data_IF_773461547649
#
_entry.id   IF_773461547649
#
_cell.length_a   1.000
_cell.length_b   1.000
_cell.length_c   1.000
_cell.angle_alpha   90.00
_cell.angle_beta   90.00
_cell.angle_gamma   90.00
#
_symmetry.space_group_name_H-M   'P 1'
#
loop_
_entity.id
_entity.type
_entity.pdbx_description
1 polymer ?
#
# COMPACT_ATOMS: atom_id res chain seq x y z
N UNK A 1 10.08 14.57 -23.48
CA UNK A 1 8.82 13.68 -23.63
C UNK A 1 7.63 14.46 -23.03
N UNK A 2 6.60 15.06 -23.36
CA UNK A 2 5.51 15.41 -22.54
C UNK A 2 4.87 14.06 -22.03
N UNK A 3 4.78 13.68 -20.47
CA UNK A 3 3.79 12.82 -20.00
C UNK A 3 2.60 13.87 -20.44
N UNK A 4 1.20 12.61 -20.94
CA UNK A 4 0.02 13.05 -20.90
C UNK A 4 -0.56 12.53 -20.02
N UNK A 5 -0.86 11.50 -19.74
CA UNK A 5 -1.90 10.33 -19.04
C UNK A 5 -0.49 9.72 -17.93
N UNK A 6 -1.01 8.90 -16.89
CA UNK A 6 -0.47 8.09 -15.78
C UNK A 6 -2.03 7.73 -15.77
N UNK A 7 -1.37 6.28 -16.02
CA UNK A 7 -2.58 5.03 -15.83
C UNK A 7 -1.94 3.94 -14.44
N UNK A 8 -2.87 2.96 -13.84
CA UNK A 8 -2.96 2.21 -12.98
C UNK A 8 -3.55 1.06 -13.46
N UNK A 9 -2.97 -0.12 -13.88
CA UNK A 9 -3.80 -1.72 -13.59
C UNK A 9 -3.50 -2.52 -12.35
N UNK A 10 -4.77 -3.13 -12.04
CA UNK A 10 -4.61 -4.22 -10.62
C UNK A 10 -3.93 -5.30 -11.30
N UNK A 11 -4.43 -5.59 -11.97
CA UNK A 11 -4.29 -7.44 -12.59
C UNK A 11 -3.80 -7.73 -13.70
N UNK A 12 -2.68 -7.51 -13.91
CA UNK A 12 -1.25 -8.34 -13.34
C UNK A 12 -0.95 -6.69 -13.01
N UNK A 13 -0.68 -6.19 -12.03
CA UNK A 13 -0.24 -5.02 -11.30
C UNK A 13 0.63 -4.14 -12.36
N UNK A 14 0.42 -3.36 -12.99
CA UNK A 14 1.30 -2.30 -13.61
C UNK A 14 1.15 -0.78 -13.08
N UNK A 15 2.37 0.04 -13.81
CA UNK A 15 2.06 1.29 -14.08
C UNK A 15 2.08 1.80 -15.58
N UNK A 16 0.86 2.45 -16.10
CA UNK A 16 1.09 3.07 -17.36
C UNK A 16 1.74 4.57 -17.48
N UNK A 17 2.67 4.84 -18.26
CA UNK A 17 2.77 6.44 -18.69
C UNK A 17 2.48 6.51 -20.11
N UNK A 18 1.63 7.74 -20.82
CA UNK A 18 1.00 7.72 -21.89
C UNK A 18 1.94 8.64 -22.00
N UNK A 19 2.76 9.36 -23.34
CA UNK A 19 4.07 10.50 -23.44
C UNK A 19 3.84 10.29 -25.30
N UNK A 20 4.06 11.87 -25.45
CA UNK A 20 4.05 12.22 -26.85
C UNK A 20 5.63 12.07 -27.32
N UNK A 21 5.94 11.69 -28.35
CA UNK A 21 7.35 11.75 -28.99
C UNK A 21 7.05 11.83 -30.79
N UNK A 22 7.62 13.16 -30.64
CA UNK A 22 7.48 13.50 -32.28
C UNK A 22 6.40 13.40 -33.23
N UNK A 23 5.25 13.99 -32.22
CA UNK A 23 3.95 13.57 -32.57
C UNK A 23 3.08 12.64 -32.58
N UNK A 24 3.35 11.33 -32.28
CA UNK A 24 2.74 10.46 -31.81
C UNK A 24 2.75 10.10 -30.39
N UNK A 25 1.69 9.30 -30.24
CA UNK A 25 1.73 8.82 -28.55
C UNK A 25 1.94 7.25 -28.35
N UNK A 26 3.15 7.65 -27.34
CA UNK A 26 3.47 6.01 -26.98
C UNK A 26 3.05 6.00 -25.43
N UNK A 27 2.95 4.82 -25.06
CA UNK A 27 2.75 4.03 -23.57
C UNK A 27 3.92 3.34 -23.01
N UNK A 28 4.50 3.66 -21.78
CA UNK A 28 5.61 2.81 -21.31
C UNK A 28 5.06 2.04 -20.28
N UNK A 29 4.97 1.14 -20.26
CA UNK A 29 4.17 -0.10 -19.16
C UNK A 29 5.54 -0.57 -18.26
N UNK A 30 5.25 -0.56 -16.42
CA UNK A 30 6.39 -1.03 -15.71
C UNK A 30 5.34 -1.88 -14.54
N UNK A 31 5.93 -3.20 -15.17
CA UNK A 31 5.18 -4.17 -14.15
C UNK A 31 5.76 -4.15 -13.09
N UNK A 32 4.89 -4.25 -11.68
CA UNK A 32 4.94 -3.87 -10.42
C UNK A 32 5.34 -5.07 -9.85
N UNK A 33 4.95 -6.56 -9.83
CA UNK A 33 5.69 -7.24 -9.68
C UNK A 33 7.09 -7.65 -8.48
N UNK A 34 8.10 -7.51 -9.21
CA UNK A 34 9.11 -7.60 -8.94
C UNK A 34 9.61 -6.01 -7.76
N UNK A 35 8.91 -5.22 -7.88
CA UNK A 35 8.70 -4.00 -6.90
C UNK A 35 8.15 -4.26 -5.64
N UNK A 36 6.35 -4.74 -5.99
CA UNK A 36 5.69 -5.42 -4.96
C UNK A 36 6.46 -5.82 -3.63
N UNK A 37 7.24 -7.15 -4.20
CA UNK A 37 7.69 -8.16 -3.68
C UNK A 37 9.25 -7.51 -3.07
N UNK A 38 9.95 -6.78 -3.44
CA UNK A 38 11.09 -6.35 -2.99
C UNK A 38 11.33 -4.79 -1.85
N UNK A 39 10.10 -4.18 -1.84
CA UNK A 39 9.81 -2.84 -1.00
C UNK A 39 8.45 -3.56 -0.16
N UNK A 40 8.72 -2.90 1.09
CA UNK A 40 7.29 -3.26 2.08
C UNK A 40 6.73 -1.56 2.22
N UNK A 41 7.48 -0.72 1.93
CA UNK A 41 6.50 0.78 2.24
C UNK A 41 6.38 1.08 0.63
N UNK A 42 5.45 2.43 0.53
CA UNK A 42 4.96 2.86 -0.97
C UNK A 42 6.41 4.36 -1.00
N UNK A 43 6.99 4.54 -0.52
CA UNK A 43 7.91 5.42 -0.55
C UNK A 43 9.21 4.84 -0.91
N UNK A 44 9.77 3.74 -0.30
CA UNK A 44 10.61 3.00 -1.23
C UNK A 44 10.27 2.58 -2.34
N UNK A 45 9.19 2.67 -2.58
CA UNK A 45 8.43 1.85 -4.10
C UNK A 45 8.86 3.09 -5.24
N UNK A 46 8.36 3.96 -4.79
CA UNK A 46 8.19 5.01 -5.77
C UNK A 46 9.62 6.01 -6.35
N UNK A 47 10.40 5.78 -5.00
CA UNK A 47 12.14 6.32 -5.35
C UNK A 47 12.21 5.22 -6.10
N UNK A 48 12.08 3.87 -5.90
CA UNK A 48 12.79 3.28 -6.85
C UNK A 48 12.53 2.93 -8.57
N UNK A 49 10.93 3.17 -8.31
CA UNK A 49 10.54 3.24 -9.88
C UNK A 49 10.98 4.55 -10.11
N UNK A 50 11.35 5.87 -9.28
CA UNK A 50 11.49 6.95 -10.11
C UNK A 50 13.30 7.10 -10.86
N UNK A 51 13.94 6.12 -9.79
CA UNK A 51 15.56 5.46 -10.55
C UNK A 51 15.60 4.83 -11.72
N UNK A 52 14.51 3.92 -11.92
CA UNK A 52 15.14 2.36 -12.80
C UNK A 52 13.98 3.26 -14.05
N UNK A 53 12.96 4.17 -13.86
CA UNK A 53 12.21 4.65 -14.92
C UNK A 53 12.01 6.19 -15.39
N UNK A 54 13.12 7.08 -14.53
CA UNK A 54 13.48 7.98 -14.67
C UNK A 54 13.07 8.77 -15.92
N UNK A 55 13.90 8.51 -17.23
CA UNK A 55 13.53 9.25 -18.29
C UNK A 55 11.65 9.21 -18.74
N UNK A 56 10.71 8.59 -18.08
CA UNK A 56 9.62 9.01 -18.52
C UNK A 56 8.58 9.17 -17.38
N UNK A 57 9.43 8.93 -15.80
CA UNK A 57 8.41 9.23 -14.70
C UNK A 57 8.92 10.68 -14.21
N UNK A 58 10.21 11.35 -14.39
CA UNK A 58 10.36 12.69 -13.76
C UNK A 58 9.79 13.81 -13.56
N UNK A 59 8.92 13.82 -15.57
CA UNK A 59 7.88 14.89 -15.52
C UNK A 59 6.54 14.74 -14.80
N UNK A 60 6.46 13.31 -13.85
CA UNK A 60 5.09 13.37 -13.27
C UNK A 60 5.65 13.90 -11.98
N UNK A 61 4.66 13.99 -11.45
CA UNK A 61 4.61 14.92 -9.86
C UNK A 61 4.77 13.64 -8.96
N UNK A 62 5.93 13.59 -7.77
CA UNK A 62 6.04 12.44 -7.15
C UNK A 62 4.71 12.62 -5.99
N UNK A 63 3.70 13.12 -5.76
CA UNK A 63 2.72 13.30 -5.29
C UNK A 63 1.49 12.54 -5.74
N UNK A 64 1.45 12.32 -7.53
CA UNK A 64 0.71 12.21 -7.87
C UNK A 64 1.21 10.35 -8.16
N UNK A 65 2.49 10.43 -8.41
CA UNK A 65 2.64 8.98 -8.90
C UNK A 65 2.87 8.08 -7.31
N UNK A 66 3.31 8.41 -6.08
CA UNK A 66 2.52 8.21 -4.88
C UNK A 66 1.40 8.05 -4.58
N UNK A 67 0.24 8.48 -4.62
CA UNK A 67 -1.24 8.13 -4.70
C UNK A 67 -1.65 6.94 -5.54
N UNK A 68 -0.90 6.59 -6.73
CA UNK A 68 -1.09 5.63 -7.90
C UNK A 68 -0.72 4.40 -7.51
N UNK A 69 0.88 4.33 -6.98
CA UNK A 69 1.26 3.28 -6.30
C UNK A 69 0.88 2.72 -5.34
N UNK A 70 0.43 3.76 -4.28
CA UNK A 70 -0.52 3.53 -2.74
C UNK A 70 -1.70 2.34 -3.47
N UNK A 71 -2.19 2.67 -4.14
CA UNK A 71 -3.78 2.11 -4.39
C UNK A 71 -3.42 1.01 -4.99
N UNK A 72 -1.86 0.41 -6.04
CA UNK A 72 -1.82 -0.59 -6.75
C UNK A 72 -1.10 -1.13 -5.06
N UNK A 73 -0.42 -0.88 -4.40
CA UNK A 73 -0.03 -1.62 -2.89
C UNK A 73 -0.91 -2.21 -2.46
N UNK A 74 -2.13 -1.16 -1.90
CA UNK A 74 -2.99 -1.52 -0.91
C UNK A 74 -4.05 -2.69 -1.96
N UNK A 75 -4.11 -3.07 -3.02
CA UNK A 75 -4.86 -4.06 -3.78
C UNK A 75 -4.20 -5.05 -4.12
N UNK A 76 -2.72 -5.21 -3.89
CA UNK A 76 -1.95 -6.07 -4.43
C UNK A 76 -1.66 -7.07 -2.54
N UNK A 77 -1.33 -5.71 -1.49
CA UNK A 77 -1.43 -6.52 -0.28
C UNK A 77 -2.43 -5.87 0.59
N UNK A 78 -3.96 -6.14 0.45
CA UNK A 78 -5.34 -5.98 1.24
C UNK A 78 -4.48 -6.17 2.48
N UNK A 79 -4.68 -4.74 3.38
CA UNK A 79 -4.48 -4.78 4.64
C UNK A 79 -5.00 -5.77 5.27
N UNK A 80 -4.44 -6.93 5.85
CA UNK A 80 -5.37 -8.28 6.22
C UNK A 80 -6.51 -7.42 7.18
N UNK A 81 -7.68 -7.92 6.50
CA UNK A 81 -9.12 -7.56 6.74
C UNK A 81 -9.72 -8.29 8.07
N UNK A 82 -9.65 -8.10 9.38
CA UNK A 82 -10.14 -9.13 10.51
C UNK A 82 -11.48 -9.21 9.85
N UNK A 83 -12.07 -10.93 9.99
CA UNK A 83 -13.14 -11.02 9.79
C UNK A 83 -14.47 -10.21 10.44
N UNK A 84 -14.96 -8.81 10.67
CA UNK A 84 -15.88 -8.54 10.80
C UNK A 84 -17.30 -9.01 11.11
N UNK A 85 -17.29 -9.78 12.42
CA UNK A 85 -18.36 -10.62 13.02
C UNK A 85 -18.74 -10.47 14.30
N UNK A 86 -20.38 -10.36 14.90
CA UNK A 86 -21.08 -10.30 16.32
C UNK A 86 -20.10 -11.39 16.57
N UNK A 87 -19.18 -11.18 17.56
CA UNK A 87 -18.01 -12.15 18.78
C UNK A 87 -19.04 -12.76 19.67
N UNK A 88 -19.99 -11.83 20.12
CA UNK A 88 -21.16 -12.32 21.33
C UNK A 88 -21.83 -13.47 20.89
N UNK A 89 -22.05 -13.72 19.38
CA UNK A 89 -22.79 -14.78 18.61
C UNK A 89 -22.23 -15.49 17.70
N UNK A 90 -21.17 -15.99 17.99
CA UNK A 90 -20.06 -16.82 17.36
C UNK A 90 -19.92 -18.08 17.75
N UNK A 91 -19.59 -19.34 16.90
CA UNK A 91 -19.36 -20.51 17.61
C UNK A 91 -17.93 -20.56 17.78
N UNK A 92 -17.66 -21.83 18.92
CA UNK A 92 -16.01 -21.40 19.61
C UNK A 92 -15.33 -21.75 18.26
N UNK A 93 -15.96 -23.03 17.22
CA UNK A 93 -14.98 -23.27 16.22
C UNK A 93 -14.43 -21.90 15.44
N UNK A 94 -15.29 -21.00 14.88
CA UNK A 94 -15.60 -20.11 14.53
C UNK A 94 -14.93 -19.15 15.29
N UNK A 95 -14.90 -18.95 16.05
CA UNK A 95 -13.68 -18.18 17.43
C UNK A 95 -12.44 -18.33 17.45
N UNK A 96 -12.16 -19.91 16.94
CA UNK A 96 -10.63 -20.21 17.09
C UNK A 96 -10.37 -19.63 15.49
N UNK A 97 -11.19 -19.51 14.24
CA UNK A 97 -10.33 -19.48 12.99
C UNK A 97 -9.95 -17.97 12.92
N UNK A 98 -11.20 -16.93 13.70
CA UNK A 98 -10.55 -15.96 13.71
C UNK A 98 -9.17 -15.35 14.26
N UNK A 99 -9.27 -15.82 15.58
CA UNK A 99 -8.12 -15.71 16.25
C UNK A 99 -6.68 -16.07 15.45
N UNK A 100 -6.88 -17.47 15.04
CA UNK A 100 -5.70 -17.70 14.16
C UNK A 100 -5.53 -16.94 13.22
N UNK A 101 -6.32 -16.09 12.49
CA UNK A 101 -6.35 -15.19 11.65
C UNK A 101 -5.93 -13.86 12.11
N UNK A 102 -6.46 -13.50 13.04
CA UNK A 102 -5.83 -12.53 13.50
C UNK A 102 -4.06 -12.47 14.00
N UNK A 103 -3.83 -13.61 14.29
CA UNK A 103 -2.72 -13.99 15.07
C UNK A 103 -1.81 -13.97 13.58
N UNK A 104 -2.12 -14.33 12.61
CA UNK A 104 -1.39 -14.40 11.19
C UNK A 104 -1.47 -13.00 10.78
N UNK A 105 -2.55 -11.96 11.10
CA UNK A 105 -2.49 -10.44 10.12
C UNK A 105 -1.32 -9.87 11.21
N UNK A 106 -1.27 -10.26 12.41
CA UNK A 106 -0.07 -9.82 13.39
C UNK A 106 0.83 -10.20 13.34
N UNK A 107 1.50 -11.10 13.16
CA UNK A 107 2.74 -11.53 12.65
C UNK A 107 3.43 -11.39 11.30
N UNK A 108 2.32 -10.79 10.47
CA UNK A 108 2.82 -10.60 9.29
C UNK A 108 3.06 -8.75 9.23
N UNK A 109 2.68 -8.04 9.92
CA UNK A 109 2.68 -6.83 10.35
C UNK A 109 3.05 -6.39 11.48
N UNK A 110 3.69 -7.06 12.25
CA UNK A 110 4.66 -6.54 13.71
C UNK A 110 5.85 -6.23 13.04
N UNK A 111 6.39 -5.42 13.48
CA UNK A 111 7.61 -4.65 13.00
C UNK A 111 8.63 -5.31 14.78
N UNK A 112 9.73 -5.66 14.24
CA UNK A 112 10.58 -6.42 15.45
C UNK A 112 11.60 -5.20 15.47
N UNK A 113 12.93 -5.99 16.75
CA UNK A 113 14.02 -4.96 16.70
C UNK A 113 14.79 -5.16 15.74
N UNK A 114 14.88 -4.19 15.17
CA UNK A 114 16.21 -4.41 13.52
C UNK A 114 15.16 -4.06 12.36
N UNK A 115 13.87 -4.13 12.35
CA UNK A 115 13.10 -4.22 11.17
C UNK A 115 12.69 -2.61 11.00
N UNK A 116 12.69 -2.12 9.42
CA UNK A 116 13.49 -0.79 9.12
C UNK A 116 11.70 -0.26 9.88
N UNK A 117 11.77 1.35 10.43
CA UNK A 117 10.71 1.35 10.78
C UNK A 117 10.27 1.05 12.50
N UNK A 118 10.86 0.41 13.11
CA UNK A 118 10.96 0.06 14.17
C UNK A 118 11.04 0.91 15.04
N UNK A 119 10.07 1.08 16.01
CA UNK A 119 10.41 2.04 17.34
C UNK A 119 9.94 1.67 18.38
N UNK A 120 10.66 1.88 19.56
CA UNK A 120 10.45 1.25 20.76
C UNK A 120 9.41 1.88 21.62
N UNK A 121 9.16 3.49 21.50
CA UNK A 121 8.10 4.00 21.63
C UNK A 121 7.41 4.70 20.83
N UNK A 122 6.34 3.76 20.09
CA UNK A 122 5.51 4.75 18.87
C UNK A 122 4.26 5.43 20.01
N UNK A 123 4.39 6.84 20.24
CA UNK A 123 3.24 7.43 20.13
C UNK A 123 2.55 8.14 19.12
N UNK A 124 1.64 7.80 19.28
CA UNK A 124 0.46 8.28 18.11
C UNK A 124 -0.78 9.30 18.74
N UNK A 125 -1.10 10.23 17.91
CA UNK A 125 -2.49 10.96 18.47
C UNK A 125 -3.07 10.83 17.85
N UNK A 126 -4.22 10.05 19.04
CA UNK A 126 -5.96 10.17 18.39
C UNK A 126 -6.24 11.05 18.49
N UNK A 127 -7.61 11.10 17.03
CA UNK A 127 -8.30 12.49 17.40
C UNK A 127 -9.63 11.55 17.83
N UNK A 128 -10.14 11.36 18.81
CA UNK A 128 -11.41 10.65 19.22
C UNK A 128 -12.31 11.75 18.27
N UNK A 129 -13.72 10.97 17.94
CA UNK A 129 -14.60 11.59 17.11
C UNK A 129 -16.17 11.75 17.90
N UNK A 130 -15.81 10.61 19.48
CA UNK A 130 -16.57 10.51 20.50
C UNK A 130 -16.25 10.37 21.43
N UNK A 131 -17.41 11.32 22.56
CA UNK A 131 -16.90 11.42 23.75
C UNK A 131 -16.90 10.13 24.16
N UNK A 132 -15.93 10.50 25.67
CA UNK A 132 -15.50 9.28 26.68
C UNK A 132 -16.26 9.34 27.51
N UNK A 133 -17.19 7.94 27.55
CA UNK A 133 -17.89 8.09 29.09
C UNK A 133 -17.52 6.66 29.93
N UNK A 134 -16.44 7.36 30.20
CA UNK A 134 -15.58 6.71 31.22
C UNK A 134 -15.41 7.21 32.50
N UNK A 135 -15.80 8.41 32.16
CA UNK A 135 -15.36 9.46 33.49
C UNK A 135 -16.49 10.33 34.07
N UNK A 136 -17.67 9.58 34.42
CA UNK A 136 -18.70 9.98 34.80
C UNK A 136 -19.17 8.91 35.59
#
# INVERSE_FOLDING_TARGET
>A
MEPQRVGVRFTPPLVSVEFKCSGKLYIHEIAMDSYLSKHSDVGSLVRQLQLDHAAYVDDVSTAQLTRLVQKIFQKAKPLATLPTADYNNVSENQLRLVKDKMDSVFLSNVLKPGDPGYAYDKQTEFKPSEASDWDD
#
